data_IF_740487512720
#
_entry.id   IF_740487512720
#
_cell.length_a   1.000
_cell.length_b   1.000
_cell.length_c   1.000
_cell.angle_alpha   90.00
_cell.angle_beta   90.00
_cell.angle_gamma   90.00
#
_symmetry.space_group_name_H-M   'P 1'
#
loop_
_entity.id
_entity.type
_entity.pdbx_description
1 polymer ?
#
# COMPACT_ATOMS: atom_id res chain seq x y z
N UNK A 1 -17.76 -5.98 2.79
CA UNK A 1 -16.58 -5.60 2.46
C UNK A 1 -16.27 -4.41 2.27
N UNK A 2 -15.04 -3.29 3.23
CA UNK A 2 -14.56 -2.42 2.67
C UNK A 2 -13.54 -2.24 1.84
N UNK A 3 -12.91 -3.08 1.55
CA UNK A 3 -11.27 -3.28 1.27
C UNK A 3 -11.53 -4.55 0.30
N UNK A 4 -10.42 -4.62 -0.30
CA UNK A 4 -10.25 -6.10 -1.51
C UNK A 4 -10.16 -7.55 -0.53
N UNK A 5 -10.77 -8.52 -0.95
CA UNK A 5 -10.19 -9.54 -0.13
C UNK A 5 -8.86 -9.98 -0.46
N UNK A 6 -8.46 -10.35 0.23
CA UNK A 6 -6.90 -11.04 0.31
C UNK A 6 -6.72 -12.31 -0.65
N UNK A 7 -5.57 -12.42 -1.27
CA UNK A 7 -5.20 -13.25 -2.34
C UNK A 7 -5.05 -14.54 -1.12
N UNK A 8 -5.69 -15.63 -2.40
CA UNK A 8 -5.20 -16.98 -1.63
C UNK A 8 -3.94 -17.19 -1.14
N UNK A 9 -2.70 -16.65 -1.83
CA UNK A 9 -1.40 -17.01 -1.11
C UNK A 9 -1.02 -15.91 -0.04
N UNK A 10 -2.13 -14.87 0.31
CA UNK A 10 -2.17 -13.93 1.51
C UNK A 10 -2.57 -14.88 2.61
N UNK A 11 -3.87 -15.55 2.18
CA UNK A 11 -4.51 -16.28 3.41
C UNK A 11 -3.74 -17.41 3.89
N UNK A 12 -3.25 -18.13 2.72
CA UNK A 12 -1.94 -18.90 3.17
C UNK A 12 -1.05 -18.70 4.26
N UNK A 13 -0.26 -17.27 3.90
CA UNK A 13 0.83 -16.55 4.93
C UNK A 13 -0.06 -16.54 5.97
N UNK A 14 -1.04 -15.78 5.80
CA UNK A 14 -1.94 -15.61 7.44
C UNK A 14 -2.78 -16.66 8.12
N UNK A 15 -2.90 -17.89 7.45
CA UNK A 15 -3.54 -18.84 8.28
C UNK A 15 -3.15 -18.76 9.54
N UNK A 16 -2.16 -18.51 10.56
CA UNK A 16 -2.29 -18.29 12.09
C UNK A 16 -3.08 -17.54 12.54
N UNK A 17 -3.48 -16.27 11.74
CA UNK A 17 -3.81 -15.16 12.12
C UNK A 17 -5.26 -15.21 11.56
N UNK A 18 -5.80 -15.75 10.80
CA UNK A 18 -7.18 -16.04 10.69
C UNK A 18 -7.75 -17.31 11.34
N UNK A 19 -6.80 -18.31 11.88
CA UNK A 19 -7.41 -19.05 12.75
C UNK A 19 -7.72 -18.74 14.60
N UNK A 20 -6.75 -17.77 14.28
CA UNK A 20 -6.53 -17.25 16.20
C UNK A 20 -8.02 -16.19 15.72
N UNK A 21 -8.57 -15.63 14.57
CA UNK A 21 -9.48 -14.69 14.35
C UNK A 21 -10.73 -15.96 14.26
N UNK A 22 -10.89 -16.43 13.82
CA UNK A 22 -12.04 -17.89 13.71
C UNK A 22 -12.15 -18.40 15.19
N UNK A 23 -11.22 -18.07 16.23
CA UNK A 23 -11.26 -18.71 17.36
C UNK A 23 -11.96 -17.53 18.42
N UNK A 24 -11.64 -16.42 18.04
CA UNK A 24 -12.30 -14.69 18.86
C UNK A 24 -13.45 -14.78 18.85
N UNK A 25 -14.11 -15.79 17.19
CA UNK A 25 -15.71 -15.70 17.17
C UNK A 25 -16.15 -16.97 17.93
N UNK A 26 -15.74 -17.51 18.48
CA UNK A 26 -15.93 -18.92 19.23
C UNK A 26 -16.13 -20.02 18.17
N UNK A 27 -15.12 -20.24 16.54
CA UNK A 27 -15.52 -20.88 15.50
C UNK A 27 -14.25 -21.73 15.52
N UNK A 28 -14.82 -23.45 15.97
CA UNK A 28 -14.00 -24.11 15.74
C UNK A 28 -13.53 -24.76 14.60
N UNK A 29 -12.46 -25.59 14.47
CA UNK A 29 -12.26 -26.28 12.97
C UNK A 29 -13.19 -27.02 12.39
N UNK A 30 -14.12 -27.70 13.55
CA UNK A 30 -15.10 -28.55 13.44
C UNK A 30 -16.06 -28.04 12.92
N UNK A 31 -16.52 -27.10 13.57
CA UNK A 31 -17.71 -25.75 12.96
C UNK A 31 -17.20 -24.89 11.49
N UNK A 32 -16.10 -24.89 11.32
CA UNK A 32 -15.62 -24.05 10.24
C UNK A 32 -15.72 -25.24 9.24
N UNK A 33 -15.30 -26.39 9.32
CA UNK A 33 -15.31 -27.35 8.34
C UNK A 33 -17.26 -27.33 7.75
N UNK A 34 -18.04 -27.32 9.27
CA UNK A 34 -19.53 -27.81 9.12
C UNK A 34 -19.90 -26.27 8.10
N UNK A 35 -19.44 -25.09 8.20
CA UNK A 35 -20.02 -23.77 7.96
C UNK A 35 -19.20 -23.95 6.09
N UNK A 36 -18.34 -24.44 6.16
CA UNK A 36 -17.69 -24.61 4.39
C UNK A 36 -18.53 -25.12 3.67
N UNK A 37 -19.20 -26.30 4.15
CA UNK A 37 -19.84 -27.59 3.39
C UNK A 37 -21.47 -26.90 3.16
N UNK A 38 -21.95 -26.51 4.35
CA UNK A 38 -23.41 -26.39 4.46
C UNK A 38 -23.86 -24.92 4.07
N UNK A 39 -23.09 -23.88 4.67
CA UNK A 39 -23.38 -22.36 4.21
C UNK A 39 -21.84 -21.80 4.12
N UNK A 40 -22.10 -22.22 2.50
CA UNK A 40 -20.43 -21.77 1.96
C UNK A 40 -20.30 -19.80 1.89
N UNK A 41 -21.95 -19.02 1.28
CA UNK A 41 -21.74 -17.84 1.84
C UNK A 41 -21.40 -17.18 3.31
N UNK A 42 -21.75 -17.85 4.42
CA UNK A 42 -20.93 -17.40 6.38
C UNK A 42 -19.51 -17.65 5.71
N UNK A 43 -19.19 -18.85 5.05
CA UNK A 43 -17.70 -18.97 4.52
C UNK A 43 -17.15 -18.12 4.04
N UNK A 44 -17.62 -17.11 2.74
CA UNK A 44 -17.51 -16.14 2.32
C UNK A 44 -17.22 -14.60 2.87
N UNK A 45 -18.65 -14.42 4.14
CA UNK A 45 -18.35 -13.22 4.32
C UNK A 45 -16.80 -13.14 5.56
N UNK A 46 -17.01 -14.56 6.44
CA UNK A 46 -15.98 -14.92 7.18
C UNK A 46 -14.63 -14.24 6.60
N UNK A 47 -14.30 -14.78 5.26
CA UNK A 47 -12.88 -14.75 4.74
C UNK A 47 -12.53 -12.34 4.02
N UNK A 48 -14.15 -12.22 4.00
CA UNK A 48 -13.98 -10.53 3.95
C UNK A 48 -13.99 -9.27 4.85
N UNK A 49 -14.67 -10.15 6.38
CA UNK A 49 -14.50 -9.51 7.00
C UNK A 49 -12.68 -10.18 7.69
N UNK A 50 -12.50 -10.94 7.79
CA UNK A 50 -10.93 -10.99 8.47
C UNK A 50 -9.77 -9.96 7.31
N UNK A 51 -10.88 -9.81 5.60
CA UNK A 51 -9.43 -9.32 4.92
C UNK A 51 -9.64 -7.77 5.16
N UNK A 52 -11.23 -7.48 5.94
CA UNK A 52 -11.33 -5.90 5.82
C UNK A 52 -10.37 -5.64 7.43
N UNK A 53 -10.24 -6.56 8.38
CA UNK A 53 -9.06 -6.51 9.77
C UNK A 53 -7.94 -6.31 8.95
N UNK A 54 -7.22 -7.70 8.78
CA UNK A 54 -6.21 -7.15 7.77
C UNK A 54 -5.72 -5.63 7.18
N UNK A 55 -6.04 -5.46 6.44
CA UNK A 55 -6.31 -4.33 5.67
C UNK A 55 -6.53 -3.05 6.42
N UNK A 56 -7.07 -2.82 7.29
CA UNK A 56 -7.11 -1.46 8.60
C UNK A 56 -6.30 -1.89 9.44
N UNK A 57 -5.58 -2.83 10.24
CA UNK A 57 -4.59 -3.03 10.65
C UNK A 57 -3.06 -2.73 9.99
N UNK A 58 -3.03 -2.70 8.54
CA UNK A 58 -1.80 -2.47 7.87
C UNK A 58 -2.13 -1.13 6.99
N UNK A 59 -2.98 -0.73 7.35
CA UNK A 59 -3.46 1.11 6.45
C UNK A 59 -3.09 2.17 7.96
N UNK A 60 -3.69 1.29 9.04
CA UNK A 60 -3.21 2.58 10.45
C UNK A 60 -1.91 2.31 10.49
N UNK A 61 -1.48 1.71 9.98
CA UNK A 61 0.70 1.82 10.29
C UNK A 61 1.42 2.55 9.37
N UNK A 62 0.22 2.87 7.77
CA UNK A 62 1.03 2.78 6.92
C UNK A 62 1.67 4.48 7.15
N UNK A 63 3.19 4.34 7.34
CA UNK A 63 3.74 6.22 6.71
C UNK A 63 4.11 6.68 6.05
N UNK A 64 4.62 5.48 4.99
CA UNK A 64 5.05 5.99 3.51
C UNK A 64 4.36 5.27 2.71
N UNK A 65 4.19 5.23 1.17
CA UNK A 65 3.90 5.06 0.07
C UNK A 65 4.76 5.09 -0.90
N UNK A 66 5.34 4.44 -2.12
CA UNK A 66 5.90 4.73 -3.43
C UNK A 66 5.15 3.92 -4.23
N UNK A 67 4.83 4.73 -5.15
CA UNK A 67 4.38 4.26 -6.46
C UNK A 67 5.45 4.34 -7.97
N UNK A 68 6.19 3.61 -8.52
CA UNK A 68 6.77 3.58 -9.61
C UNK A 68 6.53 3.13 -10.55
N UNK A 69 6.34 3.84 -11.87
CA UNK A 69 6.39 3.50 -13.55
C UNK A 69 7.46 4.24 -13.91
N UNK A 70 7.88 3.57 -14.90
CA UNK A 70 8.61 4.14 -15.87
C UNK A 70 9.10 5.56 -16.06
N UNK A 71 8.12 6.55 -16.35
CA UNK A 71 8.90 7.93 -16.04
C UNK A 71 8.35 8.53 -15.22
N UNK A 72 8.11 8.01 -14.04
CA UNK A 72 7.26 8.71 -12.68
C UNK A 72 7.35 8.18 -11.09
N UNK A 73 7.75 8.69 -10.73
CA UNK A 73 8.07 8.41 -9.01
C UNK A 73 7.22 8.78 -8.53
N UNK A 74 5.90 8.64 -7.49
CA UNK A 74 5.42 9.07 -6.48
C UNK A 74 5.28 8.49 -5.24
N UNK A 75 6.11 9.49 -4.55
CA UNK A 75 6.10 9.20 -2.84
C UNK A 75 5.22 9.80 -1.88
N UNK A 76 4.94 9.25 -1.39
CA UNK A 76 3.91 9.55 -0.05
C UNK A 76 3.90 9.52 1.68
N UNK A 77 4.28 10.47 1.73
CA UNK A 77 3.94 11.01 3.52
C UNK A 77 2.94 10.83 3.79
N UNK A 78 2.44 9.75 5.11
CA UNK A 78 1.41 9.64 5.91
C UNK A 78 1.47 10.53 7.36
N UNK A 79 0.75 11.76 7.09
CA UNK A 79 1.25 12.33 8.24
C UNK A 79 0.14 12.29 8.94
N UNK A 80 -0.56 12.90 10.08
CA UNK A 80 -1.87 13.12 11.12
C UNK A 80 -2.62 13.84 10.44
N UNK A 81 -2.61 14.75 9.73
CA UNK A 81 -4.02 15.56 9.30
C UNK A 81 -4.08 15.55 7.45
N UNK A 82 -3.02 15.21 6.82
CA UNK A 82 -2.62 15.24 5.75
C UNK A 82 -1.75 14.41 5.05
N UNK A 83 -1.86 13.78 3.67
CA UNK A 83 -0.97 13.38 2.85
C UNK A 83 0.25 14.21 2.03
N UNK A 84 1.31 14.15 2.39
CA UNK A 84 2.28 14.45 1.55
C UNK A 84 3.12 14.00 0.28
N UNK A 85 2.95 14.76 -0.71
CA UNK A 85 3.62 13.87 -2.10
C UNK A 85 5.09 15.29 -2.50
N UNK A 86 5.93 14.01 -3.27
CA UNK A 86 7.12 14.07 -3.68
C UNK A 86 7.01 13.27 -5.36
N UNK A 87 6.80 14.52 -6.21
CA UNK A 87 6.68 13.41 -7.15
C UNK A 87 8.01 13.44 -8.13
N UNK A 88 8.32 12.68 -8.94
CA UNK A 88 9.51 13.25 -9.77
C UNK A 88 8.92 12.57 -11.32
N UNK A 89 9.01 13.33 -12.25
CA UNK A 89 8.63 13.01 -13.73
C UNK A 89 9.99 13.35 -14.38
N UNK A 90 10.18 12.17 -15.38
CA UNK A 90 11.16 12.14 -16.13
C UNK A 90 10.98 12.68 -17.62
N UNK A 91 11.66 13.84 -18.41
CA UNK A 91 11.54 13.85 -19.80
C UNK A 91 12.45 13.02 -20.42
N UNK A 92 12.53 11.90 -20.08
CA UNK A 92 13.16 11.11 -21.12
C UNK A 92 12.68 10.00 -21.09
N UNK A 93 11.81 9.80 -22.10
CA UNK A 93 10.89 8.75 -22.79
C UNK A 93 12.00 7.53 -22.76
N UNK A 94 12.91 6.94 -22.92
CA UNK A 94 14.12 5.89 -23.17
C UNK A 94 14.63 5.74 -21.79
N UNK A 95 13.87 6.29 -20.59
CA UNK A 95 14.61 5.93 -19.10
C UNK A 95 13.58 5.31 -18.82
N UNK A 96 13.59 3.77 -18.17
CA UNK A 96 12.50 3.03 -17.58
C UNK A 96 13.11 2.98 -16.14
N UNK A 97 12.48 3.85 -15.07
CA UNK A 97 13.31 3.74 -13.71
C UNK A 97 12.61 2.71 -12.71
N UNK A 98 11.97 1.41 -13.26
CA UNK A 98 11.23 0.22 -13.14
C UNK A 98 12.48 -0.34 -13.31
N UNK A 99 13.13 -0.10 -13.79
CA UNK A 99 14.50 -1.20 -13.94
C UNK A 99 15.65 -0.85 -13.54
N UNK A 100 16.72 -2.08 -12.91
CA UNK A 100 18.10 -1.27 -12.17
C UNK A 100 18.75 -0.52 -12.69
N UNK A 101 18.84 -0.16 -14.01
CA UNK A 101 20.01 0.46 -14.62
C UNK A 101 19.14 2.28 -15.20
N UNK A 102 17.39 2.13 -15.02
CA UNK A 102 17.01 3.27 -14.99
C UNK A 102 16.97 3.86 -13.71
N UNK A 103 16.95 3.11 -12.56
CA UNK A 103 16.99 3.33 -11.26
C UNK A 103 18.07 4.22 -10.93
N UNK A 104 19.43 3.37 -11.15
CA UNK A 104 20.76 3.81 -11.06
C UNK A 104 21.10 5.22 -12.20
N UNK A 105 20.77 5.24 -13.07
CA UNK A 105 20.46 6.41 -14.14
C UNK A 105 19.79 7.70 -13.18
N UNK A 106 18.54 7.65 -12.48
CA UNK A 106 17.99 8.56 -11.40
C UNK A 106 18.60 8.86 -10.66
N UNK A 107 19.32 8.25 -9.60
CA UNK A 107 20.51 8.15 -8.29
C UNK A 107 21.31 9.74 -8.49
N UNK A 108 21.69 9.15 -10.07
CA UNK A 108 23.03 10.24 -10.75
C UNK A 108 22.45 11.51 -11.56
N UNK A 109 21.29 11.43 -11.81
CA UNK A 109 20.86 12.52 -12.67
C UNK A 109 19.71 13.60 -12.04
N UNK A 110 19.26 12.87 -10.70
CA UNK A 110 18.16 13.44 -10.08
C UNK A 110 17.59 14.91 -10.07
N UNK A 111 19.09 15.61 -9.87
CA UNK A 111 19.68 16.90 -9.46
C UNK A 111 19.89 17.92 -11.12
N UNK A 112 19.20 17.24 -12.32
CA UNK A 112 19.62 17.99 -13.98
C UNK A 112 18.30 18.30 -14.55
N UNK A 113 18.10 18.75 -15.20
CA UNK A 113 16.90 19.14 -16.01
C UNK A 113 16.03 18.39 -16.91
N UNK A 114 16.77 16.77 -16.71
CA UNK A 114 15.72 15.86 -17.35
C UNK A 114 14.62 15.06 -16.31
N UNK A 115 14.91 15.73 -15.08
CA UNK A 115 13.68 15.44 -13.76
C UNK A 115 12.91 16.91 -13.41
N UNK A 116 12.21 16.64 -13.31
CA UNK A 116 10.82 17.74 -13.07
C UNK A 116 10.73 17.10 -11.42
N UNK A 117 10.66 18.01 -10.58
CA UNK A 117 10.32 18.04 -9.40
C UNK A 117 8.79 18.74 -9.07
N UNK A 118 7.95 17.97 -8.14
CA UNK A 118 6.75 18.77 -7.61
C UNK A 118 6.06 17.96 -6.29
N UNK A 119 5.70 18.97 -5.57
CA UNK A 119 5.45 18.60 -4.31
C UNK A 119 3.67 19.38 -4.29
N UNK A 120 2.87 18.10 -3.52
CA UNK A 120 1.83 18.64 -3.04
C UNK A 120 1.47 18.30 -1.98
N UNK A 121 0.56 18.76 -0.99
CA UNK A 121 -0.26 18.02 0.04
C UNK A 121 -1.60 17.95 0.20
N UNK A 122 -2.52 17.45 0.57
CA UNK A 122 -3.90 16.77 0.24
C UNK A 122 -4.41 16.53 1.88
N UNK A 123 -5.29 17.18 2.35
CA UNK A 123 -6.28 16.81 3.99
C UNK A 123 -6.64 15.11 3.09
N UNK A 124 -6.53 14.60 4.64
CA UNK A 124 -7.16 13.15 4.72
C UNK A 124 -9.22 13.45 4.76
N UNK A 125 -9.94 12.63 4.07
CA UNK A 125 -10.82 12.80 3.88
C UNK A 125 -11.57 12.59 5.32
N UNK A 126 -13.12 12.22 5.31
CA UNK A 126 -13.26 11.24 6.86
C UNK A 126 -12.67 10.34 6.92
N UNK A 127 -12.10 8.89 6.13
CA UNK A 127 -11.44 7.84 6.46
C UNK A 127 -10.44 7.82 5.90
N UNK A 128 -9.45 8.23 6.36
CA UNK A 128 -7.94 8.07 6.26
C UNK A 128 -7.54 6.37 5.56
N UNK A 129 -7.63 5.50 5.84
CA UNK A 129 -7.15 4.70 5.56
C UNK A 129 -7.88 4.17 4.18
N UNK A 130 -9.27 4.25 4.19
CA UNK A 130 -9.78 4.44 2.48
C UNK A 130 -8.84 5.13 1.51
N UNK A 131 -8.31 6.71 2.14
CA UNK A 131 -7.66 7.27 1.49
C UNK A 131 -5.93 6.87 0.65
N UNK A 132 -5.69 6.16 1.54
CA UNK A 132 -4.10 5.34 2.01
C UNK A 132 -4.45 4.19 0.31
N UNK A 133 -5.68 3.09 0.97
CA UNK A 133 -6.13 2.26 0.06
C UNK A 133 -6.24 2.56 -1.36
N UNK A 134 -7.18 3.76 -1.55
CA UNK A 134 -6.51 4.19 -2.63
C UNK A 134 -5.96 4.24 -3.69
N UNK A 135 -4.73 4.54 -2.80
CA UNK A 135 -3.23 4.74 -3.46
C UNK A 135 -2.67 3.20 -3.91
N UNK A 136 -2.95 2.67 -2.81
CA UNK A 136 -2.48 1.01 -3.02
C UNK A 136 -3.61 0.35 -4.16
N UNK A 137 -4.51 0.38 -4.11
CA UNK A 137 -5.40 0.13 -6.34
C UNK A 137 -4.79 1.00 -6.80
N UNK A 138 -4.02 1.97 -6.99
CA UNK A 138 -3.14 2.80 -7.94
C UNK A 138 -2.02 2.09 -8.22
N UNK A 139 -1.29 1.07 -7.52
CA UNK A 139 -0.07 0.30 -7.59
C UNK A 139 1.20 1.08 -6.74
N UNK A 140 0.68 1.95 -5.33
CA UNK A 140 1.07 2.20 -4.33
C UNK A 140 1.22 1.21 -3.34
N UNK A 141 2.67 0.72 -2.89
CA UNK A 141 3.31 -0.15 -2.03
C UNK A 141 3.58 0.85 -0.79
N UNK A 142 3.33 -0.01 -0.11
CA UNK A 142 3.70 0.71 1.69
C UNK A 142 5.38 -0.04 1.31
N UNK A 143 5.93 1.34 2.00
CA UNK A 143 7.75 1.07 2.48
C UNK A 143 8.06 1.87 3.89
N UNK A 144 9.62 1.56 4.28
CA UNK A 144 9.99 2.18 4.99
C UNK A 144 10.36 3.69 4.68
N UNK A 145 10.03 4.11 3.36
CA UNK A 145 10.10 5.98 3.31
C UNK A 145 11.70 6.08 3.05
N UNK A 146 12.59 5.65 2.95
CA UNK A 146 13.74 5.84 2.88
C UNK A 146 14.26 6.66 1.61
N UNK A 147 13.39 6.52 0.42
CA UNK A 147 13.26 7.67 -0.88
C UNK A 147 12.66 8.57 -0.24
N UNK A 148 11.61 8.55 -0.16
CA UNK A 148 10.66 9.86 0.81
C UNK A 148 11.94 10.77 1.33
N UNK A 149 12.15 10.22 2.18
CA UNK A 149 13.32 10.70 3.37
C UNK A 149 14.92 11.09 2.52
N UNK A 150 14.88 10.67 1.75
CA UNK A 150 16.13 11.08 0.95
C UNK A 150 15.73 12.52 0.37
N UNK A 151 14.84 12.35 -0.71
CA UNK A 151 14.03 13.94 -1.34
C UNK A 151 13.67 14.65 -0.62
N UNK A 152 13.05 14.66 0.45
CA UNK A 152 12.79 15.33 1.35
C UNK A 152 13.83 16.13 1.93
N UNK A 153 15.29 15.77 2.19
CA UNK A 153 16.37 16.44 2.78
C UNK A 153 16.82 17.20 1.43
N UNK A 154 16.46 16.79 0.37
CA UNK A 154 17.38 17.87 -0.64
C UNK A 154 16.67 18.87 -1.05
N UNK A 155 15.27 18.55 -1.20
CA UNK A 155 14.58 19.79 -1.20
C UNK A 155 14.44 20.82 -0.28
N UNK A 156 14.70 20.35 1.28
CA UNK A 156 15.07 21.21 2.10
C UNK A 156 16.01 22.25 2.20
N UNK A 157 16.55 21.73 1.54
CA UNK A 157 18.20 22.40 1.31
C UNK A 157 18.03 23.72 0.73
#
# INVERSE_FOLDING_TARGET
MKYARLTKEQFEELHPEFINFLATQSITAEEWATIKAKQPQVAEEELDVFSDLVWEGVLQKAEYLENIAPQQLFLFKVEATEMRLISLKIVKDDIDITTAEGYQWLQQNFAGDAVEFFTASKAFSANKSEDIFALIKQGANITKGELYTFFEDIIKQ
#
